data_IF_107486180932
#
_entry.id   IF_107486180932
#
_cell.length_a   1.000
_cell.length_b   1.000
_cell.length_c   1.000
_cell.angle_alpha   90.00
_cell.angle_beta   90.00
_cell.angle_gamma   90.00
#
_symmetry.space_group_name_H-M   'P 1'
#
loop_
_entity.id
_entity.type
_entity.pdbx_description
1 polymer ?
#
# COMPACT_ATOMS: atom_id res chain seq x y z
N UNK A 1 -56.24 4.72 -2.49
CA UNK A 1 -55.57 4.22 -3.39
C UNK A 1 -54.00 5.12 -3.71
N UNK A 2 -53.93 6.12 -2.94
CA UNK A 2 -52.45 7.30 -3.17
C UNK A 2 -51.43 6.65 -2.07
N UNK A 3 -52.25 6.11 -1.04
CA UNK A 3 -51.44 6.30 0.43
C UNK A 3 -49.88 5.43 0.39
N UNK A 4 -49.94 4.11 -0.31
CA UNK A 4 -49.43 3.29 -0.65
C UNK A 4 -48.19 3.57 -1.58
N UNK A 5 -48.23 4.50 -2.47
CA UNK A 5 -47.74 4.74 -3.29
C UNK A 5 -46.50 5.95 -2.81
N UNK A 6 -46.92 6.53 -1.88
CA UNK A 6 -45.99 7.77 -1.38
C UNK A 6 -45.56 6.93 -0.41
N UNK A 7 -46.21 5.62 0.60
CA UNK A 7 -45.32 5.26 1.38
C UNK A 7 -43.96 4.27 0.43
N UNK A 8 -44.42 3.62 -0.70
CA UNK A 8 -43.27 2.69 -0.94
C UNK A 8 -42.46 3.73 -1.53
N UNK A 9 -42.49 4.65 -1.65
CA UNK A 9 -41.70 5.94 -2.63
C UNK A 9 -40.47 6.33 -1.32
N UNK A 10 -41.11 6.97 -0.34
CA UNK A 10 -40.26 7.14 0.71
C UNK A 10 -39.48 6.01 1.36
N UNK A 11 -40.16 4.92 1.33
CA UNK A 11 -39.14 3.61 1.71
C UNK A 11 -38.14 3.17 0.75
N UNK A 12 -38.78 3.53 -0.42
CA UNK A 12 -37.35 3.01 -1.57
C UNK A 12 -36.21 4.10 -2.01
N UNK A 13 -36.76 5.83 -1.32
CA UNK A 13 -35.67 6.79 -1.06
C UNK A 13 -34.61 6.31 0.19
N UNK A 14 -35.33 5.96 1.22
CA UNK A 14 -34.35 5.67 1.90
C UNK A 14 -33.65 4.59 2.62
N UNK A 15 -34.33 3.37 1.08
CA UNK A 15 -33.53 2.46 1.05
C UNK A 15 -31.93 2.37 0.40
N UNK A 16 -32.16 3.55 -0.69
CA UNK A 16 -31.06 4.01 -1.91
C UNK A 16 -30.53 4.93 -1.24
N UNK A 17 -30.93 5.84 -0.22
CA UNK A 17 -29.70 6.74 0.64
C UNK A 17 -28.82 6.17 1.56
N UNK A 18 -29.65 4.74 2.14
CA UNK A 18 -28.65 3.75 2.82
C UNK A 18 -27.51 2.97 2.26
N UNK A 19 -27.91 2.96 1.05
CA UNK A 19 -27.21 1.75 0.31
C UNK A 19 -26.14 3.14 -0.88
N UNK A 20 -26.50 4.36 -1.00
CA UNK A 20 -25.42 4.98 -1.13
C UNK A 20 -24.24 5.44 -0.28
N UNK A 21 -25.11 5.60 0.56
CA UNK A 21 -24.06 5.90 2.12
C UNK A 21 -23.46 4.80 2.93
N UNK A 22 -23.31 3.62 2.44
CA UNK A 22 -22.66 2.37 2.66
C UNK A 22 -22.03 2.00 1.38
N UNK A 23 -22.16 2.17 0.19
CA UNK A 23 -20.85 2.50 -1.00
C UNK A 23 -19.70 3.55 -0.48
N UNK A 24 -20.53 4.52 -0.54
CA UNK A 24 -19.34 5.61 -0.03
C UNK A 24 -18.76 5.44 0.71
N UNK A 25 -19.12 4.92 2.34
CA UNK A 25 -18.18 4.33 3.14
C UNK A 25 -17.08 3.57 3.40
N UNK A 26 -17.41 2.58 2.28
CA UNK A 26 -16.76 1.18 1.65
C UNK A 26 -15.51 1.77 0.84
N UNK A 27 -15.95 2.90 -0.32
CA UNK A 27 -15.23 3.37 -1.45
C UNK A 27 -14.28 4.58 -0.45
N UNK A 28 -14.71 4.90 0.85
CA UNK A 28 -13.41 6.06 1.62
C UNK A 28 -12.77 4.78 2.23
N UNK A 29 -12.97 3.44 2.89
CA UNK A 29 -11.91 2.57 3.60
C UNK A 29 -10.99 2.13 2.67
N UNK A 30 -11.30 2.19 0.83
CA UNK A 30 -10.44 1.39 -0.02
C UNK A 30 -9.53 2.66 -0.22
N UNK A 31 -9.87 4.13 0.11
CA UNK A 31 -9.24 5.26 -0.84
C UNK A 31 -8.00 5.59 -0.13
N UNK A 32 -8.01 4.95 1.42
CA UNK A 32 -6.32 4.69 2.61
C UNK A 32 -5.56 4.04 1.92
N UNK A 33 -5.76 2.74 0.87
CA UNK A 33 -4.87 1.94 -0.14
C UNK A 33 -4.33 2.16 -0.93
N UNK A 34 -4.44 3.46 -1.50
CA UNK A 34 -3.76 4.08 -2.24
C UNK A 34 -3.79 3.61 -3.80
N UNK A 35 -5.15 3.07 -4.07
CA UNK A 35 -6.15 3.02 -5.82
C UNK A 35 -5.29 4.45 -6.37
N UNK A 36 -5.64 5.38 -6.15
CA UNK A 36 -5.51 6.38 -6.84
C UNK A 36 -4.35 7.31 -6.46
N UNK A 37 -3.48 7.00 -6.25
CA UNK A 37 -2.09 7.88 -6.41
C UNK A 37 -1.04 6.97 -7.76
N UNK A 38 -0.54 7.84 -8.53
CA UNK A 38 0.31 7.36 -9.11
C UNK A 38 1.43 7.17 -8.76
N UNK A 39 1.87 5.41 -8.75
CA UNK A 39 3.11 4.74 -8.06
C UNK A 39 3.83 4.60 -9.28
N UNK A 40 4.91 4.33 -8.76
CA UNK A 40 6.01 3.61 -9.36
C UNK A 40 6.74 2.26 -8.60
N UNK A 41 7.58 1.57 -9.42
CA UNK A 41 8.08 0.34 -8.66
C UNK A 41 9.78 0.71 -8.74
N UNK A 42 9.87 0.38 -7.21
CA UNK A 42 11.68 -0.19 -7.39
C UNK A 42 11.62 -1.31 -6.87
N UNK A 43 12.95 -1.34 -7.38
CA UNK A 43 13.32 -3.27 -6.83
C UNK A 43 14.66 -3.18 -6.12
N UNK A 44 14.79 -3.53 -5.14
CA UNK A 44 16.08 -3.56 -4.42
C UNK A 44 16.48 -4.77 -3.75
N UNK A 45 17.65 -5.46 -3.98
CA UNK A 45 18.54 -6.86 -3.77
C UNK A 45 18.72 -6.67 -2.42
N UNK A 46 18.60 -7.75 -1.38
CA UNK A 46 19.17 -7.88 0.09
C UNK A 46 19.84 -9.75 -0.15
N UNK A 47 20.40 -9.80 0.88
CA UNK A 47 20.99 -10.63 1.48
C UNK A 47 20.00 -11.61 2.31
N UNK A 48 19.07 -10.81 3.24
CA UNK A 48 18.45 -11.87 3.67
C UNK A 48 17.14 -10.71 4.34
N UNK A 49 15.70 -10.92 4.05
CA UNK A 49 14.73 -10.03 4.06
C UNK A 49 13.97 -10.22 5.57
N UNK A 50 14.69 -11.37 6.24
CA UNK A 50 14.13 -11.61 7.69
C UNK A 50 12.56 -11.49 8.55
N UNK A 51 12.13 -12.36 7.13
CA UNK A 51 10.39 -12.20 7.36
C UNK A 51 9.91 -11.10 6.57
N UNK A 52 10.51 -10.27 6.08
CA UNK A 52 9.39 -9.29 5.35
C UNK A 52 8.26 -9.97 4.24
N UNK A 53 6.92 -9.40 4.37
CA UNK A 53 6.02 -9.66 4.23
C UNK A 53 5.37 -9.14 3.08
N UNK A 54 4.94 -9.42 2.00
CA UNK A 54 4.00 -8.46 1.47
C UNK A 54 3.46 -7.42 1.61
N UNK A 55 2.80 -6.76 1.09
CA UNK A 55 2.15 -5.06 1.48
C UNK A 55 2.86 -4.59 2.84
N UNK A 56 4.11 -5.02 3.42
CA UNK A 56 4.78 -4.20 4.48
C UNK A 56 5.15 -2.99 4.02
N UNK A 57 5.08 -2.05 5.06
CA UNK A 57 4.91 -0.54 4.52
C UNK A 57 6.56 -0.27 4.09
N UNK A 58 6.37 0.73 3.26
CA UNK A 58 7.46 1.71 2.77
C UNK A 58 8.32 2.89 3.16
N UNK A 59 9.51 3.11 4.25
CA UNK A 59 8.83 4.42 4.35
C UNK A 59 10.32 5.22 4.08
N UNK A 60 9.69 6.40 3.85
CA UNK A 60 11.02 7.56 3.54
C UNK A 60 10.71 8.59 4.58
N UNK A 61 12.07 8.90 5.28
CA UNK A 61 12.50 9.86 6.38
C UNK A 61 11.50 9.82 7.57
N UNK A 62 11.24 8.54 7.91
CA UNK A 62 10.22 8.46 9.13
C UNK A 62 8.57 8.63 8.40
N UNK A 63 8.28 8.63 7.48
CA UNK A 63 6.79 8.66 6.62
C UNK A 63 6.90 7.56 5.68
N UNK A 64 5.49 6.62 5.66
CA UNK A 64 4.72 5.78 4.73
C UNK A 64 4.73 6.67 3.33
N UNK A 65 5.42 6.08 2.69
CA UNK A 65 5.59 6.30 0.94
C UNK A 65 5.16 5.69 0.41
N UNK A 66 4.62 3.98 0.57
CA UNK A 66 4.22 3.04 -0.62
C UNK A 66 4.54 1.61 0.28
N UNK A 67 4.17 0.43 -0.29
CA UNK A 67 4.31 -0.98 0.22
C UNK A 67 5.23 -1.46 -0.89
N UNK A 68 5.65 -2.92 0.08
CA UNK A 68 6.37 -4.13 -0.58
C UNK A 68 4.94 -4.91 -1.44
N UNK A 69 5.01 -5.22 -3.02
CA UNK A 69 5.00 -5.66 -3.41
C UNK A 69 4.99 -7.31 -3.98
N UNK A 70 6.41 -7.35 -4.02
CA UNK A 70 6.76 -9.20 -3.82
C UNK A 70 7.78 -9.17 -2.70
N UNK A 71 7.85 -10.08 -2.64
CA UNK A 71 9.58 -10.64 -1.83
C UNK A 71 9.77 -12.02 -2.80
N UNK A 72 10.57 -12.06 -3.87
CA UNK A 72 11.02 -13.00 -4.50
C UNK A 72 12.27 -13.75 -4.24
N UNK A 73 12.78 -15.03 -4.34
CA UNK A 73 14.35 -15.26 -4.35
C UNK A 73 14.75 -15.07 -5.45
N UNK A 74 16.32 -15.07 -5.67
CA UNK A 74 16.46 -13.74 -7.57
C UNK A 74 18.46 -14.41 -6.89
N UNK A 75 18.75 -14.11 -7.88
CA UNK A 75 20.32 -14.18 -7.48
C UNK A 75 21.42 -12.32 -8.51
N UNK A 76 22.09 -12.19 -7.66
CA UNK A 76 22.97 -11.18 -8.25
C UNK A 76 23.58 -11.19 -9.69
N UNK A 77 24.22 -10.32 -10.26
CA UNK A 77 25.04 -10.78 -11.65
C UNK A 77 26.07 -11.89 -11.28
N UNK A 78 26.73 -11.84 -10.41
CA UNK A 78 28.00 -12.50 -9.66
C UNK A 78 27.50 -14.27 -9.09
N UNK A 79 25.96 -14.21 -9.81
CA UNK A 79 25.18 -15.65 -9.47
C UNK A 79 24.98 -16.12 -7.79
N UNK A 80 25.54 -14.52 -7.14
CA UNK A 80 25.48 -15.49 -5.58
C UNK A 80 23.87 -14.76 -5.02
N UNK A 81 23.02 -15.80 -4.46
CA UNK A 81 21.82 -16.10 -3.98
C UNK A 81 21.61 -14.56 -3.57
N UNK A 82 20.35 -13.87 -3.76
CA UNK A 82 19.97 -12.72 -3.11
C UNK A 82 17.94 -13.19 -2.80
N UNK A 83 17.64 -11.53 -2.31
CA UNK A 83 15.84 -11.79 -2.18
C UNK A 83 15.93 -10.48 -3.14
N UNK A 84 15.19 -10.63 -3.89
CA UNK A 84 14.76 -9.51 -4.76
C UNK A 84 13.19 -8.86 -4.04
N UNK A 85 13.19 -7.66 -3.65
CA UNK A 85 11.78 -6.82 -3.46
C UNK A 85 11.46 -5.84 -3.97
N UNK A 86 10.24 -5.87 -4.78
CA UNK A 86 9.54 -5.21 -5.49
C UNK A 86 8.48 -4.27 -4.48
N UNK A 87 8.87 -2.92 -4.41
CA UNK A 87 8.27 -2.04 -4.14
C UNK A 87 7.43 -0.83 -4.81
N UNK A 88 6.09 -0.94 -4.13
CA UNK A 88 5.02 0.52 -5.09
C UNK A 88 5.31 1.68 -4.45
N UNK A 89 5.91 2.71 -4.72
CA UNK A 89 6.07 3.98 -4.11
C UNK A 89 5.85 4.89 -4.68
N UNK A 90 4.76 6.23 -3.90
CA UNK A 90 4.14 7.14 -4.61
C UNK A 90 5.15 8.28 -5.04
N UNK A 91 4.50 8.45 -6.28
CA UNK A 91 5.17 9.09 -7.63
C UNK A 91 5.64 10.55 -6.47
N UNK A 92 4.70 11.04 -5.96
CA UNK A 92 5.52 12.53 -5.46
C UNK A 92 6.56 12.65 -4.90
N UNK A 93 7.21 11.57 -4.06
CA UNK A 93 8.36 11.59 -3.74
C UNK A 93 9.45 11.17 -4.44
N UNK A 94 9.09 10.63 -5.94
CA UNK A 94 10.17 10.34 -6.25
C UNK A 94 11.69 11.41 -6.90
N UNK A 95 11.35 12.40 -6.50
CA UNK A 95 12.42 13.72 -6.95
C UNK A 95 13.19 13.24 -5.25
N UNK A 96 13.01 12.89 -4.20
CA UNK A 96 13.66 12.80 -3.02
C UNK A 96 14.70 11.62 -2.94
N UNK A 97 14.31 10.09 -3.76
CA UNK A 97 14.75 9.35 -3.69
C UNK A 97 15.67 9.27 -5.06
N UNK A 98 17.15 9.34 -4.63
CA UNK A 98 18.35 9.48 -5.79
C UNK A 98 18.91 7.75 -6.10
N UNK A 99 19.52 7.98 -7.08
CA UNK A 99 20.16 6.54 -6.86
C UNK A 99 21.33 6.25 -6.14
N UNK A 100 22.02 7.42 -5.47
CA UNK A 100 22.64 7.07 -4.42
C UNK A 100 22.07 6.56 -2.92
N UNK A 101 20.87 6.80 -2.78
CA UNK A 101 19.66 6.13 -1.57
C UNK A 101 19.99 4.69 -1.33
N UNK A 102 19.98 4.96 0.09
CA UNK A 102 20.63 3.18 0.30
C UNK A 102 18.42 2.55 1.13
N UNK A 103 18.61 1.66 1.02
CA UNK A 103 17.27 0.86 1.20
C UNK A 103 17.65 -0.23 2.11
N UNK A 104 17.52 -0.45 3.69
CA UNK A 104 17.36 -1.03 4.87
C UNK A 104 15.92 -1.88 5.20
N UNK A 105 16.25 -2.82 5.66
CA UNK A 105 15.12 -3.98 6.41
C UNK A 105 15.25 -3.12 7.73
N UNK A 106 13.73 -2.52 8.76
CA UNK A 106 13.90 -2.54 9.64
C UNK A 106 12.66 -3.19 10.75
N UNK A 107 12.58 -2.87 11.82
CA UNK A 107 11.58 -3.70 12.68
C UNK A 107 10.81 -2.68 13.16
N UNK A 108 9.52 -2.39 13.40
CA UNK A 108 8.30 -2.14 14.23
C UNK A 108 8.53 -3.00 15.03
N UNK A 109 8.37 -2.14 16.23
CA UNK A 109 8.25 -2.28 17.66
C UNK A 109 9.07 -3.04 18.21
N UNK A 110 8.53 -3.72 19.26
CA UNK A 110 8.80 -5.06 19.69
C UNK A 110 8.42 -6.67 19.05
N UNK A 111 7.65 -6.67 18.39
CA UNK A 111 6.90 -8.06 18.00
C UNK A 111 7.35 -8.39 16.57
N UNK A 112 8.52 -7.56 16.00
CA UNK A 112 8.63 -8.14 14.93
C UNK A 112 8.75 -7.83 13.39
N UNK A 113 7.55 -7.05 13.29
CA UNK A 113 7.12 -6.71 12.34
C UNK A 113 8.21 -5.96 11.42
N UNK A 114 8.12 -6.55 10.23
CA UNK A 114 9.21 -5.87 9.57
C UNK A 114 8.85 -4.92 8.13
N UNK A 115 9.62 -3.67 8.08
CA UNK A 115 9.42 -2.51 7.12
C UNK A 115 10.19 -2.35 6.12
N UNK A 116 10.42 -1.91 5.20
CA UNK A 116 11.24 -1.08 4.00
C UNK A 116 11.53 0.31 4.57
N UNK A 117 13.04 0.62 4.53
CA UNK A 117 13.05 2.30 5.14
C UNK A 117 14.21 2.30 4.01
N UNK A 118 13.73 3.72 3.20
CA UNK A 118 14.91 4.36 2.42
C UNK A 118 15.78 5.78 3.09
N UNK A 119 17.06 5.32 2.69
CA UNK A 119 17.82 6.39 3.14
C UNK A 119 18.34 7.33 2.04
N UNK A 120 18.50 8.39 2.33
CA UNK A 120 18.73 9.30 1.02
C UNK A 120 20.34 9.99 1.12
#
# INVERSE_FOLDING_TARGET
MNENRRLSLVVGSFVLLALGALALAVLSLSSQEGVWRDQYRLSALYDNVQGLLPNAPVWLAGTRVGRVESVDLAQRADGAPAVRVAMLVDRSVQNRIRSDSVSSIGTMGLLGDRYVEIAM
#
